data_IF_672825268369
#
_entry.id   IF_672825268369
#
_cell.length_a   1.000
_cell.length_b   1.000
_cell.length_c   1.000
_cell.angle_alpha   90.00
_cell.angle_beta   90.00
_cell.angle_gamma   90.00
#
_symmetry.space_group_name_H-M   'P 1'
#
loop_
_entity.id
_entity.type
_entity.pdbx_description
1 polymer ?
#
# COMPACT_ATOMS: atom_id res chain seq x y z
N UNK A 1 13.18 -38.82 54.30
CA UNK A 1 15.06 -38.60 53.24
C UNK A 1 13.74 -38.18 51.62
N UNK A 2 13.77 -37.06 51.45
CA UNK A 2 13.02 -37.20 49.64
C UNK A 2 13.73 -37.54 48.80
N UNK A 3 13.73 -37.44 48.03
CA UNK A 3 14.91 -38.07 46.21
C UNK A 3 14.83 -37.04 45.65
N UNK A 4 15.77 -36.28 45.21
CA UNK A 4 15.68 -35.02 44.15
C UNK A 4 15.84 -35.93 43.16
N UNK A 5 14.52 -35.55 42.17
CA UNK A 5 14.39 -36.27 40.57
C UNK A 5 15.33 -34.79 39.94
N UNK A 6 16.27 -35.52 38.61
CA UNK A 6 16.87 -35.02 38.29
C UNK A 6 15.89 -34.50 36.76
N UNK A 7 15.85 -33.19 36.49
CA UNK A 7 14.91 -32.58 35.62
C UNK A 7 15.46 -32.93 34.66
N UNK A 8 14.91 -33.78 33.58
CA UNK A 8 15.44 -34.07 32.14
C UNK A 8 15.08 -32.90 31.19
N UNK A 9 16.18 -32.17 30.48
CA UNK A 9 16.11 -31.14 29.87
C UNK A 9 15.39 -30.98 28.62
N UNK A 10 14.34 -30.97 27.69
CA UNK A 10 13.61 -31.44 26.14
C UNK A 10 14.91 -31.17 25.76
N UNK A 11 14.94 -32.14 24.54
CA UNK A 11 16.06 -31.89 23.51
C UNK A 11 15.14 -30.40 22.83
N UNK A 12 16.52 -29.63 22.65
CA UNK A 12 16.43 -28.16 21.58
C UNK A 12 15.87 -28.98 20.50
N UNK A 13 14.67 -29.06 19.72
CA UNK A 13 14.27 -29.16 18.42
C UNK A 13 15.28 -28.44 17.20
N UNK A 14 16.00 -28.92 16.46
CA UNK A 14 16.61 -28.94 15.73
C UNK A 14 15.93 -28.15 14.53
N UNK A 15 16.10 -26.84 14.83
CA UNK A 15 15.56 -26.08 13.47
C UNK A 15 16.01 -26.39 12.24
N UNK A 16 14.99 -27.30 11.72
CA UNK A 16 15.06 -27.37 9.80
C UNK A 16 16.11 -26.73 9.38
N UNK A 17 17.08 -26.79 8.91
CA UNK A 17 18.29 -26.20 7.92
C UNK A 17 17.49 -26.46 6.67
N UNK A 18 16.20 -25.39 6.20
CA UNK A 18 16.01 -24.88 5.18
C UNK A 18 16.88 -24.59 4.02
N UNK A 19 17.42 -24.79 3.36
CA UNK A 19 18.24 -24.48 2.40
C UNK A 19 17.41 -23.58 1.27
N UNK A 20 17.62 -22.56 1.36
CA UNK A 20 17.18 -20.98 0.63
C UNK A 20 17.92 -21.01 -0.30
N UNK A 21 17.19 -20.25 -1.52
CA UNK A 21 17.57 -20.33 -2.83
C UNK A 21 17.03 -19.63 -3.28
N UNK A 22 17.45 -18.24 -4.18
CA UNK A 22 16.29 -17.61 -5.11
C UNK A 22 16.82 -17.86 -6.73
N UNK A 23 15.74 -17.76 -7.13
CA UNK A 23 15.75 -18.07 -8.46
C UNK A 23 14.74 -17.43 -8.94
N UNK A 24 15.48 -16.99 -10.88
CA UNK A 24 14.91 -16.16 -11.04
C UNK A 24 13.66 -17.02 -12.40
N UNK A 25 12.48 -16.54 -12.11
CA UNK A 25 11.23 -17.37 -12.52
C UNK A 25 10.26 -17.13 -13.24
N UNK A 26 9.98 -17.20 -14.62
CA UNK A 26 8.93 -17.15 -14.97
C UNK A 26 7.57 -17.01 -14.13
N UNK A 27 6.66 -15.97 -14.38
CA UNK A 27 5.39 -15.78 -13.41
C UNK A 27 4.13 -15.16 -14.69
N UNK A 28 2.47 -15.85 -14.10
CA UNK A 28 1.35 -14.84 -14.93
C UNK A 28 1.27 -14.07 -13.32
N UNK A 29 0.48 -12.95 -14.05
CA UNK A 29 -0.29 -12.00 -12.55
C UNK A 29 -1.65 -12.38 -13.23
N UNK A 30 -2.20 -12.81 -12.23
CA UNK A 30 -3.65 -13.21 -12.46
C UNK A 30 -4.40 -11.91 -12.17
N UNK A 31 -4.30 -11.37 -12.15
CA UNK A 31 -5.12 -9.83 -12.04
C UNK A 31 -4.57 -8.92 -13.90
N UNK A 32 -3.65 -9.42 -14.74
CA UNK A 32 -4.11 -9.42 -16.23
C UNK A 32 -5.12 -10.42 -16.62
N UNK A 33 -5.38 -9.93 -18.20
CA UNK A 33 -6.07 -10.63 -18.70
C UNK A 33 -5.61 -11.06 -20.04
N UNK A 34 -4.02 -10.72 -20.15
CA UNK A 34 -3.38 -10.37 -21.14
C UNK A 34 -2.35 -11.43 -21.29
N UNK A 35 -2.25 -12.75 -20.14
CA UNK A 35 -1.46 -13.83 -20.75
C UNK A 35 0.30 -13.28 -20.48
N UNK A 36 0.69 -12.31 -20.36
CA UNK A 36 2.02 -11.65 -20.45
C UNK A 36 2.67 -12.30 -19.15
N UNK A 37 3.64 -13.12 -19.56
CA UNK A 37 4.71 -13.55 -18.78
C UNK A 37 5.89 -12.82 -18.07
N UNK A 38 6.31 -12.28 -17.09
CA UNK A 38 7.01 -11.37 -16.11
C UNK A 38 7.89 -12.51 -15.40
N UNK A 39 9.19 -12.23 -15.17
CA UNK A 39 10.00 -12.73 -14.45
C UNK A 39 10.26 -11.64 -12.60
N UNK A 40 10.56 -12.78 -11.94
CA UNK A 40 10.97 -12.62 -10.44
C UNK A 40 11.39 -13.35 -9.74
N UNK A 41 12.66 -12.35 -8.77
CA UNK A 41 13.03 -13.23 -7.86
C UNK A 41 12.47 -13.77 -6.58
N UNK A 42 12.36 -15.58 -6.89
CA UNK A 42 11.27 -16.47 -6.12
C UNK A 42 11.92 -17.07 -5.35
N UNK A 43 11.83 -16.90 -3.52
CA UNK A 43 12.21 -17.38 -2.53
C UNK A 43 12.28 -19.14 -2.56
N UNK A 44 13.10 -19.43 -3.59
CA UNK A 44 12.86 -21.13 -3.18
C UNK A 44 13.56 -22.09 -1.66
N UNK A 45 12.69 -23.02 -1.38
CA UNK A 45 12.98 -23.62 -0.48
C UNK A 45 12.97 -25.11 -0.32
N UNK A 46 13.89 -25.68 -0.05
CA UNK A 46 14.08 -27.38 -0.37
C UNK A 46 13.78 -27.76 -1.50
N UNK A 47 14.31 -26.89 -2.49
CA UNK A 47 14.17 -27.09 -3.76
C UNK A 47 12.81 -26.37 -4.55
N UNK A 48 11.74 -26.96 -3.66
CA UNK A 48 10.49 -26.21 -3.89
C UNK A 48 10.24 -24.88 -4.17
N UNK A 49 9.44 -24.93 -5.41
CA UNK A 49 8.67 -22.89 -5.86
C UNK A 49 7.83 -22.65 -4.94
N UNK A 50 7.76 -21.82 -4.30
CA UNK A 50 5.97 -21.39 -3.83
C UNK A 50 5.06 -21.72 -4.41
N UNK A 51 4.05 -22.32 -4.43
CA UNK A 51 2.70 -22.94 -4.88
C UNK A 51 1.69 -21.73 -4.60
N UNK A 52 1.21 -21.59 -5.52
CA UNK A 52 -0.19 -20.65 -5.95
C UNK A 52 0.18 -19.57 -7.34
N UNK A 53 -0.64 -18.68 -6.97
CA UNK A 53 -0.82 -17.39 -7.83
C UNK A 53 0.47 -16.62 -7.34
N UNK A 54 0.92 -15.63 -8.07
CA UNK A 54 1.89 -14.82 -7.86
C UNK A 54 1.92 -14.03 -6.72
N UNK A 55 3.08 -13.80 -5.86
CA UNK A 55 2.73 -13.38 -4.11
C UNK A 55 2.07 -12.03 -4.44
N UNK A 56 2.45 -10.93 -5.63
CA UNK A 56 2.46 -9.38 -5.15
C UNK A 56 0.57 -9.57 -6.11
N UNK A 57 0.29 -10.74 -6.90
CA UNK A 57 -0.98 -10.19 -7.95
C UNK A 57 -2.11 -9.71 -7.10
N UNK A 58 -2.32 -9.98 -5.46
CA UNK A 58 -3.17 -9.63 -4.73
C UNK A 58 -3.23 -7.94 -4.35
N UNK A 59 -2.21 -7.49 -5.12
CA UNK A 59 -2.48 -5.70 -5.09
C UNK A 59 -2.50 -4.86 -6.14
N UNK A 60 -2.39 -5.93 -7.38
CA UNK A 60 -2.97 -5.18 -8.95
C UNK A 60 -4.55 -6.00 -8.50
N UNK A 61 -5.01 -4.88 -7.70
CA UNK A 61 -6.70 -4.43 -7.63
C UNK A 61 -7.25 -4.17 -8.59
N UNK A 62 -7.55 -4.19 -9.75
CA UNK A 62 -8.29 -4.16 -11.07
C UNK A 62 -9.65 -3.41 -9.94
N UNK A 63 -9.81 -2.12 -10.39
CA UNK A 63 -11.22 -1.59 -10.46
C UNK A 63 -12.43 -1.77 -11.27
N UNK A 64 -13.03 -2.75 -11.11
CA UNK A 64 -14.47 -3.11 -11.78
C UNK A 64 -15.46 -1.84 -11.88
N UNK A 65 -16.17 -2.13 -12.84
CA UNK A 65 -17.24 -0.57 -13.33
C UNK A 65 -17.81 -0.73 -11.96
N UNK A 66 -18.52 -2.05 -11.41
CA UNK A 66 -19.41 -2.19 -10.08
C UNK A 66 -18.72 -1.76 -9.17
N UNK A 67 -17.62 -1.62 -8.75
CA UNK A 67 -16.68 -1.17 -7.45
C UNK A 67 -16.83 0.25 -8.03
N UNK A 68 -16.29 0.53 -9.11
CA UNK A 68 -16.55 1.91 -9.49
C UNK A 68 -17.71 2.55 -9.30
N UNK A 69 -18.95 1.93 -9.94
CA UNK A 69 -20.37 3.35 -9.60
C UNK A 69 -20.62 3.18 -8.04
N UNK A 70 -20.21 1.74 -7.17
CA UNK A 70 -20.45 1.63 -5.76
C UNK A 70 -19.60 3.01 -5.15
N UNK A 71 -18.53 3.15 -5.85
CA UNK A 71 -17.51 4.25 -5.18
C UNK A 71 -18.59 5.93 -5.41
N UNK A 72 -18.80 5.83 -6.26
CA UNK A 72 -19.76 7.23 -6.55
C UNK A 72 -20.78 7.29 -5.68
N UNK A 73 -21.67 5.89 -5.87
CA UNK A 73 -23.12 6.43 -4.99
C UNK A 73 -22.75 6.58 -3.45
N UNK A 74 -21.39 6.14 -2.57
CA UNK A 74 -21.01 6.30 -1.66
C UNK A 74 -20.89 7.57 -1.36
N UNK A 75 -20.34 8.31 -2.14
CA UNK A 75 -19.27 9.40 -2.55
C UNK A 75 -20.39 10.57 -2.63
N UNK A 76 -21.56 10.15 -2.99
CA UNK A 76 -22.56 11.15 -2.67
C UNK A 76 -23.40 10.96 -1.38
N UNK A 77 -23.80 9.88 -0.85
CA UNK A 77 -24.27 9.75 0.24
C UNK A 77 -23.63 10.21 1.36
N UNK A 78 -21.83 10.11 1.20
CA UNK A 78 -21.26 10.33 2.34
C UNK A 78 -20.45 11.70 1.80
N UNK A 79 -20.81 12.29 1.55
CA UNK A 79 -20.27 13.93 0.44
C UNK A 79 -18.79 13.94 1.13
N UNK A 80 -18.46 13.03 0.01
CA UNK A 80 -17.08 12.54 -0.30
C UNK A 80 -16.13 12.71 1.00
N UNK A 81 -16.61 11.95 2.21
CA UNK A 81 -15.95 12.18 3.11
C UNK A 81 -15.12 10.17 2.95
N UNK A 82 -14.06 10.55 2.75
CA UNK A 82 -13.03 9.30 2.04
C UNK A 82 -13.03 8.36 3.53
N UNK A 83 -12.66 8.70 4.28
CA UNK A 83 -12.42 8.31 5.82
C UNK A 83 -13.53 7.22 6.10
N UNK A 84 -14.45 7.68 6.10
CA UNK A 84 -16.08 7.00 6.22
C UNK A 84 -16.05 6.08 5.31
N UNK A 85 -16.22 6.31 3.90
CA UNK A 85 -16.50 5.77 2.66
C UNK A 85 -15.20 4.33 3.03
N UNK A 86 -14.05 4.54 3.00
CA UNK A 86 -13.24 3.33 3.42
C UNK A 86 -13.23 2.65 4.18
N UNK A 87 -13.99 2.91 5.43
CA UNK A 87 -14.36 2.28 6.27
C UNK A 87 -15.67 1.21 6.36
N UNK A 88 -16.36 1.71 5.00
CA UNK A 88 -17.41 0.77 4.49
C UNK A 88 -17.60 -0.22 3.50
N UNK A 89 -16.72 0.65 2.66
CA UNK A 89 -16.31 -0.03 1.30
C UNK A 89 -16.18 -1.45 1.37
N UNK A 90 -16.99 -2.19 0.55
CA UNK A 90 -16.89 -3.53 0.11
C UNK A 90 -15.65 -4.48 0.05
N UNK A 91 -14.74 -3.93 -0.03
CA UNK A 91 -13.53 -4.12 -0.45
C UNK A 91 -12.36 -3.54 0.42
N UNK A 92 -11.51 -4.05 0.51
CA UNK A 92 -10.56 -3.51 1.89
C UNK A 92 -9.46 -2.92 0.97
N UNK A 93 -9.88 -1.34 0.50
CA UNK A 93 -9.66 -0.45 -0.33
C UNK A 93 -8.52 0.48 0.80
N UNK A 94 -7.88 1.61 0.44
CA UNK A 94 -7.34 2.46 1.09
C UNK A 94 -8.04 3.48 0.62
N UNK A 95 -7.68 4.49 1.47
CA UNK A 95 -7.89 6.28 1.19
C UNK A 95 -7.86 6.71 0.11
N UNK A 96 -6.39 6.60 -0.26
CA UNK A 96 -5.44 6.66 -1.49
C UNK A 96 -6.04 6.20 -2.86
N UNK A 97 -6.10 4.87 -2.84
CA UNK A 97 -7.02 4.33 -4.15
C UNK A 97 -8.24 4.62 -4.25
N UNK A 98 -8.83 4.66 -2.90
CA UNK A 98 -10.67 5.59 -3.24
C UNK A 98 -10.65 6.74 -3.61
N UNK A 99 -9.67 7.61 -3.66
CA UNK A 99 -9.53 9.11 -3.63
C UNK A 99 -8.64 9.09 -5.02
N UNK A 100 -7.67 8.16 -6.15
CA UNK A 100 -6.95 7.92 -6.89
C UNK A 100 -8.21 7.68 -7.41
N UNK A 101 -9.26 6.62 -7.76
CA UNK A 101 -10.02 5.80 -8.62
C UNK A 101 -11.00 7.28 -9.15
N UNK A 102 -11.25 7.71 -7.83
CA UNK A 102 -12.73 9.38 -7.97
C UNK A 102 -12.80 10.22 -8.62
N UNK A 103 -10.78 10.60 -8.45
CA UNK A 103 -10.65 11.83 -9.06
C UNK A 103 -9.89 11.78 -10.78
N UNK A 104 -9.34 10.10 -11.15
CA UNK A 104 -9.18 9.67 -12.36
C UNK A 104 -10.48 9.83 -13.14
N UNK A 105 -11.31 8.77 -12.58
CA UNK A 105 -12.83 8.30 -13.56
C UNK A 105 -13.11 9.95 -13.42
N UNK A 106 -13.40 11.02 -12.66
CA UNK A 106 -13.96 12.53 -12.82
C UNK A 106 -13.13 13.37 -13.79
N UNK A 107 -12.00 13.25 -13.71
CA UNK A 107 -10.98 14.02 -14.84
C UNK A 107 -11.39 13.15 -16.10
N UNK A 108 -11.23 11.82 -16.48
CA UNK A 108 -11.74 11.36 -17.75
C UNK A 108 -12.88 11.65 -18.38
N UNK A 109 -13.81 11.54 -17.20
CA UNK A 109 -15.53 12.22 -17.39
C UNK A 109 -15.48 13.63 -18.22
N UNK A 110 -14.45 14.40 -17.08
CA UNK A 110 -14.79 16.18 -18.09
C UNK A 110 -13.90 16.32 -18.99
N UNK A 111 -12.93 15.36 -19.11
CA UNK A 111 -11.91 15.56 -20.59
C UNK A 111 -12.86 15.03 -21.56
N UNK A 112 -13.50 13.90 -21.65
CA UNK A 112 -14.18 13.28 -22.31
C UNK A 112 -15.38 14.20 -22.88
N UNK A 113 -15.69 15.19 -21.83
CA UNK A 113 -17.14 15.98 -22.25
C UNK A 113 -16.73 17.43 -22.79
N UNK A 114 -14.81 18.02 -22.72
CA UNK A 114 -14.76 18.85 -23.23
C UNK A 114 -14.72 19.25 -25.02
N UNK A 115 -15.26 20.58 -25.02
CA UNK A 115 -14.89 20.97 -26.72
C UNK A 115 -13.27 21.18 -26.87
N UNK A 116 -12.75 21.71 -26.01
CA UNK A 116 -11.19 21.90 -25.96
C UNK A 116 -10.27 21.55 -24.81
N UNK A 117 -9.46 21.18 -25.11
CA UNK A 117 -8.12 20.65 -24.03
C UNK A 117 -8.21 22.16 -22.66
N UNK A 118 -8.04 23.15 -23.87
CA UNK A 118 -7.82 24.79 -22.87
C UNK A 118 -9.23 25.04 -21.97
N UNK A 119 -10.64 24.25 -22.24
CA UNK A 119 -11.34 24.64 -21.01
C UNK A 119 -11.89 24.28 -19.87
N UNK A 120 -10.70 22.67 -20.26
CA UNK A 120 -10.93 21.47 -18.74
C UNK A 120 -9.56 22.34 -18.05
N UNK A 121 -8.70 22.85 -18.60
CA UNK A 121 -7.42 23.14 -17.86
C UNK A 121 -7.48 23.97 -16.40
N UNK A 122 -8.87 24.53 -16.30
CA UNK A 122 -8.99 26.03 -15.57
C UNK A 122 -9.60 24.73 -14.32
N UNK A 123 -10.43 23.63 -14.82
CA UNK A 123 -11.13 23.37 -13.54
C UNK A 123 -9.95 23.16 -12.28
N UNK A 124 -10.34 22.57 -11.00
CA UNK A 124 -9.68 21.98 -9.89
C UNK A 124 -9.84 20.80 -9.79
N UNK A 125 -10.32 19.84 -10.33
CA UNK A 125 -10.68 18.95 -10.34
C UNK A 125 -9.55 18.10 -11.57
N UNK A 126 -8.68 18.76 -12.37
CA UNK A 126 -7.67 18.39 -13.25
C UNK A 126 -6.34 18.65 -12.62
N UNK A 127 -6.07 19.32 -11.28
CA UNK A 127 -5.27 19.28 -10.72
C UNK A 127 -4.64 18.28 -10.24
N UNK A 128 -4.27 17.10 -10.80
CA UNK A 128 -3.84 15.59 -10.70
C UNK A 128 -3.60 15.34 -8.54
N UNK A 129 -4.51 14.58 -8.40
CA UNK A 129 -4.40 14.02 -7.29
C UNK A 129 -3.03 12.89 -7.08
N UNK A 130 -2.03 13.66 -6.71
CA UNK A 130 -0.46 12.91 -6.29
C UNK A 130 -0.89 12.39 -5.16
N UNK A 131 -1.07 10.59 -5.53
CA UNK A 131 -1.14 9.27 -3.96
C UNK A 131 -0.03 9.82 -3.74
N UNK A 132 1.38 10.05 -4.33
CA UNK A 132 2.93 9.81 -4.12
C UNK A 132 3.15 11.22 -2.73
N UNK A 133 2.76 12.07 -3.28
CA UNK A 133 2.31 13.60 -2.67
C UNK A 133 1.70 13.14 -1.19
N UNK A 134 0.70 12.72 -0.66
CA UNK A 134 -0.27 12.10 -0.16
C UNK A 134 -0.01 11.09 1.06
N UNK A 135 1.08 10.46 0.23
CA UNK A 135 1.62 9.09 0.98
C UNK A 135 2.61 9.75 2.17
N UNK A 136 3.35 10.63 1.25
CA UNK A 136 4.70 11.18 1.73
C UNK A 136 4.49 12.08 2.95
N UNK A 137 3.08 13.26 2.13
CA UNK A 137 2.71 13.67 3.44
C UNK A 137 2.43 13.26 4.47
N UNK A 138 1.84 12.32 4.74
CA UNK A 138 0.92 11.32 5.76
C UNK A 138 2.53 10.83 6.61
N UNK A 139 3.38 10.17 5.85
CA UNK A 139 4.37 9.67 6.39
C UNK A 139 5.35 10.63 7.44
N UNK A 140 5.38 12.02 6.74
CA UNK A 140 6.25 13.54 7.29
C UNK A 140 4.90 13.62 8.19
N UNK A 141 3.84 13.47 8.75
CA UNK A 141 3.43 13.53 9.81
C UNK A 141 3.21 12.76 10.99
N UNK A 142 2.98 11.54 10.21
CA UNK A 142 3.29 10.23 11.42
C UNK A 142 5.00 10.44 12.16
N UNK A 143 5.99 10.98 11.45
CA UNK A 143 6.88 10.71 12.11
C UNK A 143 7.55 12.39 12.84
N UNK A 144 6.11 13.23 12.40
CA UNK A 144 6.49 14.30 13.47
C UNK A 144 5.29 14.20 14.60
N UNK A 145 4.68 13.48 14.56
CA UNK A 145 3.32 13.09 15.51
C UNK A 145 4.07 12.16 16.34
N UNK A 146 4.81 10.72 16.20
CA UNK A 146 5.77 9.76 16.76
C UNK A 146 7.33 10.46 17.60
N UNK A 147 7.52 12.19 17.51
CA UNK A 147 8.60 12.19 18.20
C UNK A 147 7.69 12.57 20.01
N UNK A 148 8.73 12.41 20.48
CA UNK A 148 8.43 12.80 22.04
C UNK A 148 8.58 14.26 21.93
N UNK A 149 8.53 14.60 23.19
CA UNK A 149 8.83 15.82 23.54
C UNK A 149 10.40 16.15 23.67
N UNK A 150 10.91 15.37 24.30
CA UNK A 150 12.46 15.61 24.36
C UNK A 150 13.11 15.27 23.06
N UNK A 151 12.67 14.36 22.45
CA UNK A 151 13.18 14.58 20.93
C UNK A 151 13.19 15.86 20.18
N UNK A 152 11.89 16.51 20.12
CA UNK A 152 11.49 17.87 19.66
C UNK A 152 12.28 18.49 20.09
N UNK A 153 12.98 18.77 21.28
CA UNK A 153 14.11 19.80 22.06
C UNK A 153 15.17 19.64 21.15
N UNK A 154 15.77 18.24 21.61
CA UNK A 154 16.80 18.44 21.04
C UNK A 154 17.27 18.41 19.65
N UNK A 155 16.15 18.40 18.89
CA UNK A 155 16.39 18.31 17.39
C UNK A 155 16.48 20.01 16.89
N UNK A 156 15.72 20.67 17.88
CA UNK A 156 15.42 22.16 17.85
C UNK A 156 16.92 22.73 18.40
N UNK A 157 17.49 22.38 19.06
CA UNK A 157 18.58 22.71 19.82
C UNK A 157 19.71 22.46 18.74
N UNK A 158 19.76 21.41 18.00
CA UNK A 158 20.62 21.30 16.91
C UNK A 158 20.24 21.56 15.85
N UNK A 159 19.16 22.31 15.27
CA UNK A 159 18.80 23.07 13.80
C UNK A 159 19.45 24.31 14.42
N UNK A 160 19.63 25.03 15.68
CA UNK A 160 19.80 26.66 16.02
C UNK A 160 21.28 26.50 16.08
N UNK A 161 21.98 25.04 16.44
CA UNK A 161 23.44 25.11 16.08
C UNK A 161 23.95 25.04 15.12
N UNK A 162 23.17 24.57 14.24
CA UNK A 162 23.92 24.32 12.67
C UNK A 162 23.29 25.70 11.87
N UNK A 163 22.62 26.72 12.50
CA UNK A 163 21.97 27.89 12.32
C UNK A 163 23.07 28.90 12.37
N UNK A 164 23.82 28.90 13.54
CA UNK A 164 24.31 29.93 14.19
C UNK A 164 25.67 29.31 13.70
N UNK A 165 26.25 27.93 13.48
CA UNK A 165 27.54 27.94 12.38
C UNK A 165 27.45 28.32 11.16
#
# INVERSE_FOLDING_TARGET
MPSIHAAQSKPRTQSENHKITWRWLPFTNSAREDSLQLHHWVRVINGVPPTGDYSFAKHNKMWTREETDQLFDMCEQFNLRFIVIANIFSSSRTVEELKDRYYGVSQAILIARASSPADVSRNPLIKEYNVSQEIERKHALSMVLSQTRQQARKDAEQREYLRLA
#
